data_IF_222157733100
#
_entry.id   IF_222157733100
#
_cell.length_a   1.000
_cell.length_b   1.000
_cell.length_c   1.000
_cell.angle_alpha   90.00
_cell.angle_beta   90.00
_cell.angle_gamma   90.00
#
_symmetry.space_group_name_H-M   'P 1'
#
loop_
_entity.id
_entity.type
_entity.pdbx_description
1 polymer ?
#
# COMPACT_ATOMS: atom_id res chain seq x y z
N UNK A 1 -1.80 -23.42 -27.96
CA UNK A 1 -1.13 -21.97 -28.19
C UNK A 1 -2.30 -21.51 -27.63
N UNK A 2 -3.70 -21.58 -27.82
CA UNK A 2 -4.85 -21.03 -27.33
C UNK A 2 -5.08 -21.35 -25.74
N UNK A 3 -4.37 -22.76 -25.12
CA UNK A 3 -4.06 -22.64 -23.59
C UNK A 3 -3.50 -21.90 -22.86
N UNK A 4 -2.35 -21.22 -23.36
CA UNK A 4 -1.73 -20.45 -22.09
C UNK A 4 -2.34 -18.92 -22.13
N UNK A 5 -2.94 -18.39 -22.93
CA UNK A 5 -3.72 -16.91 -23.21
C UNK A 5 -4.83 -17.23 -22.00
N UNK A 6 -5.52 -18.74 -22.02
CA UNK A 6 -6.97 -18.54 -21.12
C UNK A 6 -6.12 -18.82 -19.59
N UNK A 7 -5.33 -19.03 -19.37
CA UNK A 7 -4.64 -19.12 -17.62
C UNK A 7 -4.36 -17.85 -17.06
N UNK A 8 -4.11 -16.71 -17.76
CA UNK A 8 -3.40 -15.57 -17.29
C UNK A 8 -4.79 -14.30 -17.03
N UNK A 9 -5.93 -14.85 -17.20
CA UNK A 9 -6.92 -13.33 -17.59
C UNK A 9 -7.54 -13.99 -16.51
N UNK A 10 -8.02 -14.52 -15.96
CA UNK A 10 -8.99 -15.24 -14.62
C UNK A 10 -8.64 -14.57 -13.61
N UNK A 11 -9.79 -13.33 -13.04
CA UNK A 11 -9.53 -12.32 -11.96
C UNK A 11 -9.39 -13.10 -10.55
N UNK A 12 -8.77 -13.36 -9.55
CA UNK A 12 -8.29 -13.63 -8.48
C UNK A 12 -10.14 -14.56 -7.60
N UNK A 13 -9.85 -15.47 -7.33
CA UNK A 13 -11.32 -16.27 -7.17
C UNK A 13 -11.41 -15.78 -5.54
N UNK A 14 -11.05 -15.61 -4.51
CA UNK A 14 -11.26 -14.84 -3.31
C UNK A 14 -10.70 -13.35 -3.19
N UNK A 15 -11.52 -12.69 -2.25
CA UNK A 15 -11.42 -11.63 -1.67
C UNK A 15 -9.95 -11.18 -0.82
N UNK A 16 -9.59 -12.47 -0.23
CA UNK A 16 -8.43 -12.28 0.01
C UNK A 16 -6.65 -12.57 -0.54
N UNK A 17 -7.50 -13.58 -1.99
CA UNK A 17 -6.62 -13.43 -3.17
C UNK A 17 -6.41 -11.80 -3.98
N UNK A 18 -7.56 -11.45 -3.71
CA UNK A 18 -7.52 -9.74 -4.62
C UNK A 18 -6.55 -8.73 -3.73
N UNK A 19 -6.75 -9.13 -2.03
CA UNK A 19 -5.95 -8.31 -1.69
C UNK A 19 -4.48 -8.27 -1.63
N UNK A 20 -4.34 -9.65 -1.59
CA UNK A 20 -2.72 -10.37 -1.66
C UNK A 20 -2.41 -9.81 -3.24
N UNK A 21 -3.02 -10.12 -4.20
CA UNK A 21 -2.49 -9.33 -5.39
C UNK A 21 -2.28 -7.77 -5.44
N UNK A 22 -3.31 -7.02 -4.98
CA UNK A 22 -3.30 -5.80 -4.82
C UNK A 22 -1.65 -5.47 -3.66
N UNK A 23 -1.61 -6.12 -2.44
CA UNK A 23 -0.42 -5.83 -1.97
C UNK A 23 0.93 -6.23 -2.46
N UNK A 24 1.18 -7.24 -3.61
CA UNK A 24 2.40 -7.46 -4.34
C UNK A 24 2.29 -6.28 -5.59
N UNK A 25 1.49 -6.24 -6.47
CA UNK A 25 1.16 -4.99 -7.07
C UNK A 25 1.74 -3.51 -6.88
N UNK A 26 1.05 -3.09 -5.51
CA UNK A 26 1.53 -2.09 -4.48
C UNK A 26 3.58 -2.29 -4.24
N UNK A 27 3.76 -3.14 -3.79
CA UNK A 27 5.42 -3.40 -3.56
C UNK A 27 5.96 -2.95 -4.63
N UNK A 28 5.52 -4.03 -5.51
CA UNK A 28 6.65 -3.83 -7.31
C UNK A 28 6.49 -2.47 -7.77
N UNK A 29 5.84 -1.53 -7.52
CA UNK A 29 4.84 -0.48 -7.99
C UNK A 29 6.15 0.87 -7.18
N UNK A 30 5.93 0.38 -5.65
CA UNK A 30 6.99 1.39 -5.34
C UNK A 30 8.68 0.92 -4.91
N UNK A 31 8.81 -0.38 -5.32
CA UNK A 31 9.91 -0.69 -5.91
C UNK A 31 10.72 -0.23 -6.84
N UNK A 32 10.11 0.09 -8.24
CA UNK A 32 10.13 0.42 -9.43
C UNK A 32 10.78 1.98 -9.18
N UNK A 33 9.67 2.68 -8.06
CA UNK A 33 10.06 4.16 -8.06
C UNK A 33 11.45 4.43 -6.87
N UNK A 34 11.68 3.24 -6.60
CA UNK A 34 13.02 3.53 -5.94
C UNK A 34 12.93 3.42 -4.27
N UNK A 35 11.87 2.86 -3.78
CA UNK A 35 11.41 2.81 -2.49
C UNK A 35 11.97 1.24 -2.49
N UNK A 36 12.19 0.85 -0.91
CA UNK A 36 11.98 -0.50 -0.94
C UNK A 36 10.70 -0.92 0.57
N UNK A 37 10.07 -1.50 0.34
CA UNK A 37 8.77 -2.06 0.77
C UNK A 37 8.90 -3.10 1.73
N UNK A 38 7.95 -3.42 2.61
CA UNK A 38 8.03 -3.94 3.83
C UNK A 38 6.39 -4.12 4.22
N UNK A 39 5.76 -5.15 4.21
CA UNK A 39 4.72 -5.85 4.48
C UNK A 39 4.80 -5.90 6.25
N UNK A 40 3.16 -5.57 6.45
CA UNK A 40 2.74 -5.89 7.86
C UNK A 40 3.95 -4.69 9.26
N UNK A 41 3.97 -3.54 8.98
CA UNK A 41 5.55 -3.11 9.53
C UNK A 41 4.84 -2.49 10.89
N UNK A 42 4.75 -2.91 12.20
CA UNK A 42 4.43 -2.18 12.76
C UNK A 42 5.32 -0.66 13.47
N UNK A 43 4.52 0.36 13.49
CA UNK A 43 5.28 1.71 13.69
C UNK A 43 5.01 2.06 15.03
N UNK A 44 4.59 1.94 16.03
CA UNK A 44 4.62 2.31 17.26
C UNK A 44 5.50 0.88 18.24
N UNK A 45 5.77 1.52 19.35
CA UNK A 45 6.03 0.66 20.68
C UNK A 45 5.07 -0.35 21.09
N UNK A 46 3.85 0.69 21.45
CA UNK A 46 2.38 -0.76 21.75
C UNK A 46 1.67 -0.88 21.17
N UNK A 47 2.51 -1.77 19.72
CA UNK A 47 1.55 -2.67 18.41
C UNK A 47 0.14 -2.20 18.40
N UNK A 48 -0.48 -0.65 18.41
CA UNK A 48 -1.46 -0.84 18.21
C UNK A 48 -1.42 0.07 16.54
N UNK A 49 -0.51 0.59 16.23
CA UNK A 49 -0.60 0.73 14.51
C UNK A 49 0.72 -0.27 14.16
N UNK A 50 0.23 -0.75 12.93
CA UNK A 50 0.75 -2.21 11.68
C UNK A 50 0.39 -1.29 10.38
N UNK A 51 1.15 -0.73 9.53
CA UNK A 51 1.12 -0.51 7.85
C UNK A 51 0.89 -1.88 7.42
N UNK A 52 -0.22 -1.73 6.39
CA UNK A 52 -0.11 -2.60 5.25
C UNK A 52 1.08 -3.18 4.43
N UNK A 53 1.55 -1.82 4.31
CA UNK A 53 2.61 -1.44 3.40
C UNK A 53 3.16 -0.44 4.11
N UNK A 54 5.13 -0.49 4.39
CA UNK A 54 5.64 0.61 4.77
C UNK A 54 6.78 0.54 3.18
N UNK A 55 7.07 1.76 3.16
CA UNK A 55 8.16 1.75 2.16
C UNK A 55 9.24 3.14 2.26
N UNK A 56 10.25 2.79 2.40
CA UNK A 56 11.42 3.80 2.30
C UNK A 56 12.64 3.85 1.07
N UNK A 57 12.98 4.87 0.68
CA UNK A 57 13.98 5.25 0.03
C UNK A 57 15.42 5.88 0.59
N UNK A 58 16.36 5.62 -0.45
CA UNK A 58 17.66 6.29 -0.17
C UNK A 58 17.80 8.06 0.33
N UNK A 59 16.75 8.34 0.24
CA UNK A 59 16.42 9.62 1.24
C UNK A 59 15.76 10.18 2.30
N UNK A 60 15.72 8.28 2.76
CA UNK A 60 14.65 8.49 4.25
C UNK A 60 13.43 8.91 4.10
N UNK A 61 12.78 9.27 2.89
CA UNK A 61 11.52 9.90 2.52
C UNK A 61 10.65 8.32 2.32
N UNK A 62 9.48 8.67 3.12
CA UNK A 62 8.34 7.29 3.25
C UNK A 62 7.34 7.37 3.03
N UNK A 63 6.88 5.93 2.33
CA UNK A 63 5.04 5.67 1.70
C UNK A 63 4.48 4.67 2.83
N UNK A 64 3.41 5.27 3.31
CA UNK A 64 2.45 4.11 3.73
C UNK A 64 1.68 3.97 2.64
N UNK A 65 0.93 2.63 2.59
CA UNK A 65 0.19 2.48 2.10
C UNK A 65 -0.67 1.52 2.63
N UNK A 66 -2.34 2.12 2.83
CA UNK A 66 -2.96 0.98 3.62
C UNK A 66 -3.82 0.18 2.14
N UNK A 67 -3.99 -1.02 2.35
CA UNK A 67 -4.92 -1.59 1.53
C UNK A 67 -6.49 -2.18 2.35
N UNK A 68 -7.41 -1.63 1.50
CA UNK A 68 -9.16 -2.00 1.72
C UNK A 68 -8.99 -2.74 0.36
N UNK A 69 -10.00 -3.83 0.98
CA UNK A 69 -10.93 -4.87 1.01
C UNK A 69 -12.08 -4.89 0.14
N UNK A 70 -12.40 -3.35 0.56
CA UNK A 70 -14.03 -3.21 0.65
C UNK A 70 -14.74 -1.58 0.90
N UNK A 71 -15.63 -1.31 0.13
CA UNK A 71 -16.43 0.05 0.91
C UNK A 71 -16.31 -0.11 2.43
N UNK A 72 -16.93 -1.11 3.28
CA UNK A 72 -17.16 -1.71 4.31
C UNK A 72 -15.94 -1.55 5.19
N UNK A 73 -14.41 -1.86 4.50
CA UNK A 73 -13.20 -2.37 5.59
C UNK A 73 -12.78 -0.39 5.18
N UNK A 74 -13.04 0.22 4.69
CA UNK A 74 -12.64 1.71 4.91
C UNK A 74 -13.49 2.66 5.83
N UNK A 75 -14.73 2.26 5.62
CA UNK A 75 -16.01 3.19 6.49
C UNK A 75 -15.63 3.00 8.28
N UNK A 76 -15.37 1.71 8.50
CA UNK A 76 -15.02 1.35 9.70
C UNK A 76 -13.59 1.13 9.95
N UNK A 77 -12.81 1.63 9.17
CA UNK A 77 -11.40 2.03 9.63
C UNK A 77 -11.51 3.71 10.37
N UNK A 78 -11.03 3.43 11.85
CA UNK A 78 -11.01 5.09 12.31
C UNK A 78 -9.53 5.03 12.77
N UNK A 79 -8.31 4.56 12.29
CA UNK A 79 -7.28 4.33 12.25
C UNK A 79 -6.21 5.33 11.51
N UNK A 80 -6.67 5.13 10.38
CA UNK A 80 -5.55 5.45 9.27
C UNK A 80 -4.91 7.07 9.21
N UNK A 81 -5.61 8.35 9.96
CA UNK A 81 -5.19 8.92 10.61
C UNK A 81 -3.56 9.06 11.64
N UNK A 82 -3.48 8.19 11.90
CA UNK A 82 -2.89 7.89 13.07
C UNK A 82 -1.64 7.52 12.46
N UNK A 83 -1.35 6.81 11.03
CA UNK A 83 -0.44 6.72 9.77
C UNK A 83 0.28 8.13 9.66
N UNK A 84 -0.41 9.35 9.68
CA UNK A 84 0.11 10.17 8.96
C UNK A 84 1.90 10.54 9.55
N UNK A 85 1.56 10.96 11.02
CA UNK A 85 3.33 11.54 11.38
C UNK A 85 4.15 10.43 10.65
N UNK A 86 4.13 9.34 10.75
CA UNK A 86 4.80 8.30 10.13
C UNK A 86 5.53 8.08 9.29
N UNK A 87 5.04 8.97 8.08
CA UNK A 87 5.09 9.23 6.59
C UNK A 87 5.08 10.17 5.83
N UNK A 88 5.98 10.65 5.13
CA UNK A 88 6.20 11.49 4.00
C UNK A 88 5.29 11.53 2.99
N UNK A 89 4.38 10.12 2.18
CA UNK A 89 3.02 10.11 1.35
C UNK A 89 2.46 9.25 2.03
N UNK A 90 1.14 9.10 2.17
CA UNK A 90 0.00 8.10 2.39
C UNK A 90 -0.69 7.82 1.30
N UNK A 91 -1.28 6.78 1.01
CA UNK A 91 -1.78 6.29 0.12
C UNK A 91 -3.18 5.17 0.44
N UNK A 92 -4.48 5.15 0.31
CA UNK A 92 -5.11 4.13 0.10
C UNK A 92 -4.45 2.86 -1.32
N UNK A 93 -4.35 2.08 -1.63
CA UNK A 93 -4.87 0.64 -2.34
C UNK A 93 -6.08 0.20 -2.26
N UNK A 94 -6.56 0.34 -3.20
CA UNK A 94 -8.30 -0.79 -3.39
C UNK A 94 -8.43 -0.68 -4.80
N UNK A 95 -9.94 -1.55 -4.98
CA UNK A 95 -10.29 -1.85 -6.18
C UNK A 95 -11.09 -0.40 -6.86
N UNK A 96 -10.96 -0.30 -7.83
CA UNK A 96 -11.51 1.28 -8.08
C UNK A 96 -13.18 1.67 -8.20
N UNK A 97 -14.23 1.03 -7.13
CA UNK A 97 -15.32 0.97 -6.61
C UNK A 97 -15.40 1.74 -5.41
N UNK A 98 -14.17 0.57 -4.61
CA UNK A 98 -13.66 1.59 -3.39
C UNK A 98 -13.46 2.50 -3.34
N UNK A 99 -12.17 3.00 -4.41
CA UNK A 99 -11.34 4.61 -4.55
C UNK A 99 -12.14 5.46 -4.74
N UNK A 100 -13.41 5.12 -5.85
CA UNK A 100 -14.48 5.84 -6.10
C UNK A 100 -15.14 6.64 -5.19
N UNK A 101 -16.12 5.50 -4.27
CA UNK A 101 -16.76 6.09 -3.29
C UNK A 101 -15.96 6.98 -1.93
N UNK A 102 -14.52 6.60 -1.62
CA UNK A 102 -13.71 7.49 -0.98
C UNK A 102 -13.20 8.62 -1.36
N UNK A 103 -13.25 9.03 -2.89
CA UNK A 103 -12.82 10.28 -3.19
C UNK A 103 -14.18 11.15 -3.25
N UNK A 104 -15.47 10.25 -3.64
CA UNK A 104 -16.59 10.91 -3.71
C UNK A 104 -17.61 11.05 -2.23
N UNK A 105 -16.66 10.64 -1.62
CA UNK A 105 -17.63 10.77 -0.28
C UNK A 105 -16.70 11.38 0.87
N UNK A 106 -15.42 11.27 0.62
CA UNK A 106 -14.60 12.15 1.59
C UNK A 106 -13.69 13.10 1.37
N UNK A 107 -13.61 14.78 1.49
CA UNK A 107 -12.19 15.13 1.31
C UNK A 107 -10.91 14.63 2.10
N UNK A 108 -10.04 14.38 0.92
CA UNK A 108 -8.58 13.99 1.30
C UNK A 108 -7.81 14.57 0.34
N UNK A 109 -7.58 15.70 0.57
CA UNK A 109 -6.41 16.58 -0.88
C UNK A 109 -5.08 15.75 -0.69
N UNK A 110 -5.01 15.47 0.67
CA UNK A 110 -3.01 14.92 0.48
C UNK A 110 -3.10 13.15 0.24
N UNK A 111 -4.05 12.23 -0.13
CA UNK A 111 -4.22 11.20 -0.01
C UNK A 111 -4.19 11.12 -1.33
N UNK A 112 -3.40 9.86 -1.66
CA UNK A 112 -3.02 9.35 -2.88
C UNK A 112 -4.14 8.04 -2.82
N UNK A 113 -4.34 7.73 -3.91
CA UNK A 113 -4.81 6.43 -4.77
C UNK A 113 -4.18 5.22 -5.76
N UNK A 114 -3.96 4.01 -5.23
CA UNK A 114 -3.42 3.39 -5.86
C UNK A 114 -4.41 2.11 -6.54
N UNK A 115 -4.60 1.95 -7.51
CA UNK A 115 -5.24 0.72 -7.88
C UNK A 115 -5.15 -0.38 -8.99
N UNK A 116 -5.32 -1.60 -8.56
CA UNK A 116 -4.58 -2.82 -9.86
C UNK A 116 -5.25 -2.48 -11.07
N UNK A 117 -4.69 -2.73 -12.04
CA UNK A 117 -5.17 -2.16 -13.55
C UNK A 117 -5.84 -3.41 -13.77
N UNK A 118 -6.77 -3.63 -15.25
CA UNK A 118 -7.56 -4.66 -15.43
C UNK A 118 -6.28 -5.96 -15.44
N UNK A 119 -6.82 -7.03 -15.28
CA UNK A 119 -6.56 -8.57 -15.40
C UNK A 119 -6.05 -9.07 -16.71
N UNK A 120 -6.45 -8.04 -17.70
CA UNK A 120 -5.84 -8.39 -19.22
C UNK A 120 -4.73 -7.87 -19.53
N UNK A 121 -4.33 -7.39 -18.39
CA UNK A 121 -2.93 -6.45 -19.07
C UNK A 121 -1.59 -8.03 -18.55
N UNK A 122 -0.91 -7.07 -19.46
CA UNK A 122 0.28 -8.45 -19.04
C UNK A 122 1.00 -8.52 -17.40
N UNK A 123 0.60 -8.17 -16.84
CA UNK A 123 1.09 -8.53 -15.85
C UNK A 123 -0.01 -8.69 -14.63
N UNK A 124 -0.87 -9.30 -13.73
CA UNK A 124 -1.58 -9.34 -13.25
C UNK A 124 -1.29 -8.55 -11.53
N UNK A 125 -0.30 -7.91 -11.77
CA UNK A 125 0.40 -7.28 -10.65
C UNK A 125 0.71 -5.67 -10.83
N UNK A 126 0.19 -5.30 -12.01
CA UNK A 126 0.17 -3.70 -12.32
C UNK A 126 -0.67 -2.52 -11.47
N UNK A 127 0.10 -2.42 -10.69
CA UNK A 127 -0.55 -1.20 -10.19
C UNK A 127 -0.41 0.32 -11.26
N UNK A 128 -1.66 1.16 -11.01
CA UNK A 128 -1.50 2.61 -11.15
C UNK A 128 -2.02 3.56 -10.51
N UNK A 129 -1.60 4.58 -10.36
CA UNK A 129 -1.60 5.64 -9.29
C UNK A 129 -2.82 6.67 -10.06
N UNK A 130 -4.04 6.62 -9.68
CA UNK A 130 -5.51 7.28 -10.21
C UNK A 130 -4.92 8.37 -9.76
N UNK A 131 -4.53 8.60 -8.39
CA UNK A 131 -4.29 9.84 -7.36
C UNK A 131 -3.18 9.68 -6.70
N UNK A 132 -2.25 11.35 -7.56
CA UNK A 132 -0.86 11.41 -6.59
C UNK A 132 -1.10 11.69 -4.95
N UNK A 133 -0.18 11.37 -4.12
CA UNK A 133 -0.45 11.69 -2.72
C UNK A 133 0.60 13.21 -2.45
N UNK A 134 0.08 13.76 -2.05
CA UNK A 134 1.07 14.72 -1.60
C UNK A 134 2.02 14.51 -0.87
N UNK A 135 3.20 15.25 -0.73
CA UNK A 135 4.22 15.30 0.29
C UNK A 135 3.55 15.96 1.31
N UNK A 136 3.04 15.55 2.89
CA UNK A 136 3.63 15.96 4.02
C UNK A 136 4.14 16.39 4.75
N UNK A 137 4.78 17.53 5.67
CA UNK A 137 5.97 18.21 6.43
C UNK A 137 5.67 17.55 8.15
N UNK A 138 5.36 16.26 8.51
CA UNK A 138 4.78 15.94 9.62
C UNK A 138 5.31 14.33 9.92
N UNK A 139 5.98 14.04 8.51
CA UNK A 139 6.63 13.07 8.41
C UNK A 139 7.92 12.54 9.04
N UNK A 140 7.85 11.85 10.22
CA UNK A 140 8.88 12.07 11.56
C UNK A 140 10.26 11.13 10.75
N UNK A 141 11.27 11.80 10.48
CA UNK A 141 12.39 10.72 9.92
C UNK A 141 12.79 9.42 10.89
N UNK A 142 12.66 8.12 9.66
CA UNK A 142 13.01 6.85 10.98
C UNK A 142 13.87 7.03 11.73
N UNK A 143 13.97 6.98 13.41
CA UNK A 143 14.58 7.07 13.32
C UNK A 143 15.51 5.70 13.72
N UNK A 144 16.89 6.13 14.13
CA UNK A 144 17.83 4.63 14.00
C UNK A 144 16.72 3.61 14.73
N UNK A 145 16.55 3.24 15.84
CA UNK A 145 15.63 2.09 16.48
C UNK A 145 15.01 2.01 16.04
N UNK A 146 13.75 2.24 14.93
CA UNK A 146 12.67 2.02 14.59
C UNK A 146 13.28 1.21 12.66
N UNK A 147 14.26 1.89 12.33
CA UNK A 147 15.10 1.12 11.22
C UNK A 147 15.88 -0.06 11.78
N UNK A 148 16.73 -0.09 12.75
CA UNK A 148 17.06 -1.42 13.51
C UNK A 148 15.99 -2.52 13.55
N UNK A 149 14.53 -2.44 14.33
CA UNK A 149 13.68 -3.35 14.14
C UNK A 149 12.84 -3.59 12.74
N UNK A 150 12.66 -2.63 12.13
CA UNK A 150 12.47 -2.61 10.55
C UNK A 150 13.32 -3.54 10.17
N UNK A 151 14.67 -3.76 10.08
CA UNK A 151 15.93 -4.64 9.74
C UNK A 151 15.68 -6.03 10.18
N UNK A 152 15.35 -6.23 11.55
CA UNK A 152 15.62 -7.16 12.35
C UNK A 152 14.74 -7.91 11.85
N UNK A 153 13.19 -7.56 11.97
CA UNK A 153 11.89 -8.08 11.74
C UNK A 153 11.75 -8.96 10.26
N UNK A 154 12.89 -7.97 9.44
CA UNK A 154 12.84 -8.34 7.84
C UNK A 154 13.80 -9.07 7.27
N UNK A 155 15.21 -9.61 8.49
CA UNK A 155 16.38 -10.07 7.76
C UNK A 155 16.05 -11.23 8.06
N UNK A 156 16.66 -12.48 7.16
CA UNK A 156 16.42 -13.62 7.17
C UNK A 156 17.37 -14.69 8.00
N UNK A 157 18.69 -13.88 8.51
CA UNK A 157 20.01 -14.29 9.33
C UNK A 157 20.07 -13.83 10.15
N UNK A 158 18.87 -13.18 10.96
CA UNK A 158 19.26 -12.37 12.13
C UNK A 158 18.54 -13.19 13.13
#
# INVERSE_FOLDING_TARGET
MAYVEHQMTEPPESKSDRVNALKLGVALYLSEKGYFPFFEVQLDANRHLRADIYAINNKFESIIVEVKSSIDDFVYDSKWQAYLPYCTKFFFAADEETIAYINGSYDLPEMGFLTLKSWNDISPYHVVELKSAKRHTWGVFADPEFLLRLVKSNCLFL
#
